data_IF_486904441438
#
_entry.id   IF_486904441438
#
_cell.length_a   1.000
_cell.length_b   1.000
_cell.length_c   1.000
_cell.angle_alpha   90.00
_cell.angle_beta   90.00
_cell.angle_gamma   90.00
#
_symmetry.space_group_name_H-M   'P 1'
#
loop_
_entity.id
_entity.type
_entity.pdbx_description
1 polymer ?
#
# COMPACT_ATOMS: atom_id res chain seq x y z
N UNK A 1 91.24 -26.19 17.59
CA UNK A 1 91.73 -26.64 16.08
C UNK A 1 91.25 -25.85 15.06
N UNK A 2 92.11 -25.15 14.86
CA UNK A 2 92.58 -25.01 13.14
C UNK A 2 91.96 -25.47 12.23
N UNK A 3 91.43 -25.13 11.24
CA UNK A 3 91.46 -24.92 10.15
C UNK A 3 90.78 -25.93 9.35
N UNK A 4 89.70 -26.25 8.02
CA UNK A 4 89.93 -25.26 6.71
C UNK A 4 88.97 -25.13 5.83
N UNK A 5 88.39 -23.68 5.35
CA UNK A 5 88.94 -23.80 3.73
C UNK A 5 87.43 -24.19 3.30
N UNK A 6 86.83 -23.76 2.12
CA UNK A 6 87.32 -23.07 0.89
C UNK A 6 86.17 -22.89 -0.06
N UNK A 7 86.47 -21.61 -0.44
CA UNK A 7 85.73 -21.37 -1.86
C UNK A 7 84.17 -21.18 -2.24
N UNK A 8 83.51 -20.51 -2.57
CA UNK A 8 83.90 -19.74 -4.34
C UNK A 8 83.06 -18.57 -4.77
N UNK A 9 83.35 -17.92 -5.26
CA UNK A 9 82.48 -16.98 -6.18
C UNK A 9 80.91 -16.41 -6.00
N UNK A 10 81.09 -14.86 -6.18
CA UNK A 10 80.09 -13.73 -6.63
C UNK A 10 79.65 -14.53 -8.02
N UNK A 11 78.41 -14.22 -8.23
CA UNK A 11 77.68 -13.67 -9.56
C UNK A 11 76.58 -13.24 -9.51
N UNK A 12 75.73 -12.09 -9.45
CA UNK A 12 74.91 -11.34 -9.41
C UNK A 12 73.82 -11.69 -10.47
N UNK A 13 72.56 -11.71 -10.45
CA UNK A 13 71.88 -11.60 -11.28
C UNK A 13 69.85 -11.78 -10.24
N UNK A 14 69.83 -10.48 -10.93
CA UNK A 14 67.84 -9.94 -10.82
C UNK A 14 67.33 -10.15 -9.52
N UNK A 15 66.82 -9.26 -9.18
CA UNK A 15 65.83 -8.39 -8.76
C UNK A 15 64.61 -8.62 -9.44
N UNK A 16 63.79 -9.69 -8.89
CA UNK A 16 62.19 -9.58 -9.54
C UNK A 16 61.35 -8.49 -8.67
N UNK A 17 61.28 -7.65 -8.76
CA UNK A 17 60.31 -6.53 -7.56
C UNK A 17 58.74 -7.27 -8.39
N UNK A 18 58.15 -7.97 -7.89
CA UNK A 18 56.70 -7.79 -7.78
C UNK A 18 56.23 -7.10 -7.53
N UNK A 19 56.09 -6.21 -8.46
CA UNK A 19 54.50 -4.94 -8.48
C UNK A 19 53.26 -5.94 -8.44
N UNK A 20 52.83 -5.66 -7.14
CA UNK A 20 51.42 -6.79 -7.46
C UNK A 20 50.38 -5.50 -7.52
N UNK A 21 50.18 -5.04 -8.87
CA UNK A 21 49.18 -3.82 -9.17
C UNK A 21 48.00 -3.91 -8.57
N UNK A 22 47.71 -3.31 -7.47
CA UNK A 22 46.47 -3.80 -6.66
C UNK A 22 45.20 -2.90 -7.71
N UNK A 23 44.62 -3.75 -8.77
CA UNK A 23 43.41 -3.36 -9.51
C UNK A 23 42.47 -3.33 -8.91
N UNK A 24 42.15 -1.96 -8.07
CA UNK A 24 40.85 -1.53 -7.86
C UNK A 24 39.75 -1.38 -9.01
N UNK A 25 39.18 -2.38 -8.89
CA UNK A 25 38.10 -2.63 -10.15
C UNK A 25 37.38 -2.10 -9.16
N UNK A 26 37.06 -0.69 -9.81
CA UNK A 26 36.05 0.80 -10.13
C UNK A 26 34.67 -0.05 -10.55
N UNK A 27 33.91 -1.00 -10.36
CA UNK A 27 32.60 -1.54 -10.42
C UNK A 27 32.08 -0.73 -10.22
N UNK A 28 31.13 0.39 -11.46
CA UNK A 28 30.36 1.26 -11.87
C UNK A 28 28.90 0.92 -11.22
N UNK A 29 29.24 1.02 -9.79
CA UNK A 29 27.70 0.63 -9.22
C UNK A 29 26.66 0.82 -9.80
N UNK A 30 25.68 0.45 -10.85
CA UNK A 30 24.58 0.65 -11.46
C UNK A 30 24.20 0.15 -10.36
N UNK A 31 23.58 0.82 -8.96
CA UNK A 31 22.77 1.23 -8.19
C UNK A 31 21.49 1.65 -8.98
N UNK A 32 20.47 0.99 -9.55
CA UNK A 32 19.01 1.20 -9.61
C UNK A 32 18.42 1.14 -8.79
N UNK A 33 17.33 1.52 -8.48
CA UNK A 33 16.79 1.89 -7.02
C UNK A 33 15.88 0.48 -7.46
N UNK A 34 16.39 -0.38 -5.66
CA UNK A 34 15.94 -1.68 -5.29
C UNK A 34 15.20 -1.16 -4.64
N UNK A 35 13.79 -2.17 -5.16
CA UNK A 35 12.75 -1.98 -4.16
C UNK A 35 12.68 -2.71 -3.05
N UNK A 36 12.93 -2.31 -1.98
CA UNK A 36 12.98 -2.68 -0.47
C UNK A 36 11.94 -2.64 0.17
N UNK A 37 10.64 -3.39 0.53
CA UNK A 37 9.73 -2.93 1.22
C UNK A 37 9.53 -4.28 2.03
N UNK A 38 10.72 -5.37 2.27
CA UNK A 38 10.55 -6.21 3.45
C UNK A 38 10.86 -5.64 4.65
N UNK A 39 9.48 -5.48 5.12
CA UNK A 39 9.22 -4.63 7.08
C UNK A 39 8.21 -6.09 7.27
N UNK A 40 8.66 -6.96 8.27
CA UNK A 40 7.69 -7.62 8.65
C UNK A 40 6.45 -6.54 9.60
N UNK A 41 5.26 -7.15 9.25
CA UNK A 41 4.37 -6.50 10.13
C UNK A 41 4.01 -5.19 9.40
N UNK A 42 4.56 -5.22 7.61
CA UNK A 42 3.65 -3.90 7.25
C UNK A 42 3.07 -4.15 6.10
N UNK A 43 1.86 -3.88 5.93
CA UNK A 43 0.89 -3.58 4.94
C UNK A 43 1.16 -2.46 3.84
N UNK A 44 1.52 -2.51 2.86
CA UNK A 44 1.46 -1.69 1.72
C UNK A 44 0.66 -1.62 0.91
N UNK A 45 -0.42 -0.75 0.98
CA UNK A 45 -1.44 0.05 0.21
C UNK A 45 -0.94 0.52 -0.84
N UNK A 46 -1.87 0.17 -2.58
CA UNK A 46 -1.62 0.98 -3.42
C UNK A 46 -3.03 1.26 -4.60
N UNK A 47 -3.44 2.30 -4.69
CA UNK A 47 -4.35 2.46 -5.60
C UNK A 47 -4.29 3.02 -6.78
N UNK A 48 -5.18 3.13 -7.78
CA UNK A 48 -5.06 3.47 -9.04
C UNK A 48 -6.57 2.29 -9.63
N UNK A 49 -5.66 1.78 -10.96
CA UNK A 49 -6.62 1.41 -12.16
C UNK A 49 -6.20 0.30 -12.68
N UNK A 50 -7.21 -0.65 -12.95
CA UNK A 50 -6.96 -2.13 -13.78
C UNK A 50 -7.69 -1.46 -15.20
N UNK A 51 -7.38 -1.74 -16.22
CA UNK A 51 -7.85 -1.52 -17.42
C UNK A 51 -8.12 -0.02 -17.87
N UNK A 52 -7.24 0.81 -17.27
CA UNK A 52 -7.65 1.97 -17.39
C UNK A 52 -8.58 3.03 -16.51
N UNK A 53 -9.58 2.37 -16.56
CA UNK A 53 -10.67 3.03 -15.32
C UNK A 53 -11.53 2.25 -14.34
N UNK A 54 -11.36 0.41 -14.31
CA UNK A 54 -11.64 0.24 -12.47
C UNK A 54 -10.42 0.17 -11.52
N UNK A 55 -11.10 1.22 -10.81
CA UNK A 55 -9.99 1.74 -9.96
C UNK A 55 -10.39 0.37 -9.03
N UNK A 56 -9.20 0.30 -8.72
CA UNK A 56 -8.55 -1.01 -7.34
C UNK A 56 -7.94 -0.38 -6.39
N UNK A 57 -8.18 -1.16 -5.26
CA UNK A 57 -6.87 -0.63 -3.95
C UNK A 57 -6.62 -2.01 -4.04
N UNK A 58 -5.15 -2.11 -3.89
CA UNK A 58 -4.31 -3.49 -3.99
C UNK A 58 -3.56 -3.37 -2.39
N UNK A 59 -3.18 -4.53 -1.28
CA UNK A 59 -2.74 -4.64 -0.61
C UNK A 59 -1.64 -4.96 -0.55
N UNK A 60 -0.32 -5.34 -0.16
CA UNK A 60 0.97 -6.21 -0.09
C UNK A 60 1.67 -6.39 1.06
N UNK A 61 2.23 -8.07 1.31
CA UNK A 61 3.09 -7.88 2.21
C UNK A 61 4.41 -8.64 1.36
N UNK A 62 5.24 -8.20 1.75
CA UNK A 62 6.79 -8.19 1.66
C UNK A 62 7.17 -9.24 2.21
N UNK A 63 8.06 -10.44 1.98
CA UNK A 63 8.83 -11.05 2.55
C UNK A 63 9.96 -11.69 1.97
N UNK A 64 11.26 -10.85 1.60
CA UNK A 64 12.36 -11.27 0.96
C UNK A 64 12.08 -11.49 -0.77
N UNK A 65 11.98 -12.40 -1.49
CA UNK A 65 11.22 -12.47 -3.04
C UNK A 65 9.65 -12.97 -2.58
N UNK A 66 9.14 -13.45 -1.97
CA UNK A 66 7.97 -13.72 -1.73
C UNK A 66 6.80 -12.39 -1.16
N UNK A 67 5.59 -12.51 -2.00
CA UNK A 67 4.67 -11.56 -1.98
C UNK A 67 3.24 -11.83 -2.21
N UNK A 68 2.76 -11.35 -0.91
CA UNK A 68 0.91 -11.93 -0.51
C UNK A 68 0.41 -10.95 -0.40
N UNK A 69 -0.72 -10.98 -0.76
CA UNK A 69 -1.87 -9.59 -0.75
C UNK A 69 -2.92 -9.62 -0.74
N UNK A 70 -3.88 -8.85 -1.30
CA UNK A 70 -4.74 -8.95 -1.78
C UNK A 70 -5.15 -7.35 -2.72
N UNK A 71 -6.34 -7.56 -3.14
CA UNK A 71 -7.26 -6.51 -3.80
C UNK A 71 -8.08 -6.75 -4.39
N UNK A 72 -8.93 -5.45 -4.53
CA UNK A 72 -10.63 -5.16 -4.64
C UNK A 72 -10.96 -3.92 -5.72
N UNK A 73 -12.21 -4.38 -6.62
CA UNK A 73 -12.73 -3.21 -7.32
C UNK A 73 -13.10 -2.59 -6.63
N UNK A 74 -13.18 -1.22 -6.61
CA UNK A 74 -13.92 -0.21 -5.48
C UNK A 74 -15.96 -0.49 -6.09
N UNK A 75 -15.64 -0.86 -6.63
CA UNK A 75 -17.48 -1.13 -7.58
C UNK A 75 -18.17 -2.20 -6.33
N UNK A 76 -17.17 -3.53 -6.44
CA UNK A 76 -17.35 -4.62 -5.72
C UNK A 76 -17.37 -4.85 -4.53
N UNK A 77 -16.27 -4.54 -3.64
CA UNK A 77 -15.79 -4.40 -2.64
C UNK A 77 -15.21 -5.62 -1.98
N UNK A 78 -15.17 -6.66 -2.61
CA UNK A 78 -14.58 -7.70 -2.20
C UNK A 78 -13.21 -8.21 -2.56
N UNK A 79 -12.39 -8.40 -1.71
CA UNK A 79 -11.12 -9.18 -1.57
C UNK A 79 -10.78 -10.29 -2.26
N UNK A 80 -9.63 -10.37 -2.83
CA UNK A 80 -9.59 -11.11 -3.94
C UNK A 80 -7.84 -11.37 -3.37
N UNK A 81 -7.35 -12.76 -3.95
CA UNK A 81 -6.20 -12.94 -2.74
C UNK A 81 -5.23 -13.07 -3.76
N UNK A 82 -4.25 -12.56 -3.52
CA UNK A 82 -3.05 -12.81 -4.47
C UNK A 82 -1.50 -13.78 -3.65
N UNK A 83 -1.25 -14.19 -4.35
CA UNK A 83 0.56 -14.69 -4.16
C UNK A 83 1.45 -14.39 -5.38
N UNK A 84 2.65 -14.52 -5.04
CA UNK A 84 3.95 -14.44 -6.14
C UNK A 84 4.95 -13.96 -5.51
N UNK A 85 5.35 -13.02 -6.51
CA UNK A 85 7.00 -12.65 -6.13
C UNK A 85 7.50 -11.68 -6.80
N UNK A 86 8.49 -11.15 -6.13
CA UNK A 86 9.49 -9.40 -6.31
C UNK A 86 10.82 -10.55 -7.08
N UNK A 87 10.42 -10.15 -8.35
CA UNK A 87 12.49 -10.61 -8.95
C UNK A 87 13.16 -9.98 -9.23
N UNK A 88 14.60 -9.55 -9.26
CA UNK A 88 15.37 -8.71 -9.36
C UNK A 88 15.21 -7.10 -8.78
N UNK A 89 14.35 -7.61 -7.81
CA UNK A 89 14.05 -6.54 -6.95
C UNK A 89 13.23 -5.23 -7.62
N UNK A 90 12.69 -5.78 -8.79
CA UNK A 90 12.04 -4.55 -9.18
C UNK A 90 10.31 -5.30 -10.12
N UNK A 91 10.39 -6.86 -10.38
CA UNK A 91 9.78 -7.18 -11.52
C UNK A 91 8.93 -7.94 -10.37
N UNK A 92 7.49 -7.72 -10.84
CA UNK A 92 6.42 -8.47 -9.69
C UNK A 92 5.37 -9.20 -10.49
N UNK A 93 5.14 -10.46 -9.97
CA UNK A 93 4.56 -10.99 -10.54
C UNK A 93 3.49 -11.58 -9.61
N UNK A 94 2.17 -11.40 -9.77
CA UNK A 94 1.30 -11.96 -8.90
C UNK A 94 -0.03 -12.64 -9.77
N UNK A 95 -0.25 -13.60 -8.39
CA UNK A 95 -1.56 -14.78 -9.16
C UNK A 95 -2.54 -14.11 -8.30
N UNK A 96 -3.28 -13.91 -9.17
CA UNK A 96 -4.54 -13.81 -8.46
C UNK A 96 -5.26 -15.63 -8.12
N UNK A 97 -6.16 -15.29 -7.38
CA UNK A 97 -6.18 -17.13 -6.77
C UNK A 97 -8.24 -16.85 -6.58
N UNK A 98 -8.45 -17.48 -6.76
CA UNK A 98 -10.09 -18.00 -6.26
C UNK A 98 -10.15 -18.22 -5.22
N UNK A 99 -11.76 -18.79 -4.61
CA UNK A 99 -12.04 -19.28 -3.18
C UNK A 99 -11.21 -20.83 -2.68
N UNK A 100 -11.18 -21.37 -3.98
CA UNK A 100 -10.31 -22.88 -3.77
C UNK A 100 -9.11 -22.88 -3.91
N UNK A 101 -8.23 -21.48 -4.41
CA UNK A 101 -7.02 -21.35 -4.27
C UNK A 101 -6.39 -21.38 -5.75
N UNK A 102 -7.14 -21.49 -6.86
CA UNK A 102 -6.51 -21.95 -8.02
C UNK A 102 -6.20 -20.63 -8.30
N UNK A 103 -5.48 -20.79 -9.61
CA UNK A 103 -5.14 -19.11 -9.72
C UNK A 103 -5.93 -18.88 -11.47
N UNK A 104 -6.72 -17.88 -11.36
CA UNK A 104 -7.70 -17.30 -12.13
C UNK A 104 -7.16 -16.50 -12.95
N UNK A 105 -6.46 -15.79 -12.48
CA UNK A 105 -5.34 -14.43 -13.40
C UNK A 105 -3.85 -14.17 -13.07
N UNK A 106 -3.62 -13.50 -13.89
CA UNK A 106 -2.27 -13.16 -13.26
C UNK A 106 -1.65 -11.25 -13.43
N UNK A 107 -0.95 -11.03 -12.45
CA UNK A 107 -0.79 -9.20 -12.93
C UNK A 107 1.30 -10.00 -13.24
N UNK A 108 1.26 -9.47 -14.38
CA UNK A 108 2.98 -8.75 -14.60
C UNK A 108 3.49 -7.30 -14.60
N UNK A 109 4.03 -7.21 -13.70
CA UNK A 109 4.25 -5.77 -13.36
C UNK A 109 5.23 -5.18 -12.96
N UNK A 110 6.04 -4.13 -12.47
CA UNK A 110 7.48 -3.89 -12.24
C UNK A 110 7.21 -2.28 -11.37
N UNK A 111 8.46 -2.14 -10.47
CA UNK A 111 8.34 -0.93 -9.94
C UNK A 111 9.11 0.06 -10.45
N UNK A 112 8.84 0.37 -11.98
CA UNK A 112 9.29 1.90 -12.21
C UNK A 112 10.50 2.88 -11.37
N UNK A 113 11.63 3.12 -11.92
CA UNK A 113 12.39 3.91 -11.42
C UNK A 113 11.60 5.97 -12.01
N UNK A 114 10.74 5.74 -12.57
CA UNK A 114 9.89 7.29 -13.19
C UNK A 114 8.71 6.85 -13.02
N UNK A 115 7.82 7.83 -13.04
CA UNK A 115 6.01 7.76 -12.89
C UNK A 115 5.72 7.61 -14.36
N UNK A 116 5.39 6.32 -15.13
CA UNK A 116 4.85 6.19 -16.28
C UNK A 116 3.55 7.49 -16.61
N UNK A 117 2.89 7.67 -15.46
CA UNK A 117 1.64 8.60 -15.06
C UNK A 117 2.09 9.82 -15.14
N UNK A 118 1.97 10.78 -14.41
CA UNK A 118 2.09 12.11 -13.96
C UNK A 118 1.78 12.60 -12.63
N UNK A 119 1.88 11.48 -11.65
CA UNK A 119 1.46 11.45 -10.35
C UNK A 119 3.25 12.26 -9.26
N UNK A 120 3.89 11.23 -9.74
CA UNK A 120 5.10 12.18 -9.21
C UNK A 120 6.50 13.32 -10.05
N UNK A 121 5.73 13.45 -10.99
CA UNK A 121 6.74 14.24 -11.60
C UNK A 121 7.78 13.44 -12.49
N UNK A 122 9.06 14.31 -12.37
CA UNK A 122 10.36 13.75 -12.82
C UNK A 122 11.03 13.02 -11.49
N UNK A 123 10.38 12.91 -10.18
CA UNK A 123 11.23 12.01 -9.30
C UNK A 123 11.77 10.82 -9.67
N UNK A 124 12.66 10.65 -8.88
CA UNK A 124 12.84 9.15 -8.49
C UNK A 124 12.20 8.61 -7.95
N UNK A 125 11.39 7.45 -8.40
CA UNK A 125 10.75 6.47 -7.00
C UNK A 125 11.13 5.23 -6.96
N UNK A 126 11.01 5.30 -5.58
CA UNK A 126 11.41 4.04 -4.45
C UNK A 126 10.36 2.70 -4.50
N UNK A 127 9.78 1.89 -4.84
CA UNK A 127 8.56 0.78 -5.05
C UNK A 127 7.08 1.53 -4.75
N UNK A 128 7.26 3.14 -5.26
CA UNK A 128 5.62 3.87 -5.13
C UNK A 128 4.89 4.03 -6.15
N UNK A 129 5.04 3.24 -7.15
CA UNK A 129 4.36 2.60 -8.54
C UNK A 129 4.64 1.41 -8.70
N UNK A 130 3.38 0.80 -8.79
CA UNK A 130 3.11 -0.31 -9.97
C UNK A 130 2.50 -0.37 -11.21
N UNK A 131 3.20 -0.54 -12.17
CA UNK A 131 2.83 -0.67 -13.73
C UNK A 131 3.28 -1.72 -14.55
N UNK A 132 1.98 -2.33 -15.14
CA UNK A 132 2.36 -3.46 -16.05
C UNK A 132 1.31 -3.89 -16.52
N UNK A 133 0.60 -5.20 -16.39
CA UNK A 133 -0.86 -5.26 -17.21
C UNK A 133 -1.20 -6.62 -15.87
N UNK A 134 -2.50 -6.89 -16.14
CA UNK A 134 -3.10 -7.81 -15.15
C UNK A 134 -3.92 -8.57 -16.57
N UNK A 135 -3.93 -10.37 -16.28
CA UNK A 135 -4.73 -10.82 -17.53
C UNK A 135 -4.94 -12.01 -16.99
N UNK A 136 -6.68 -12.50 -17.12
CA UNK A 136 -7.09 -13.78 -16.71
C UNK A 136 -6.25 -14.78 -18.02
N UNK A 137 -6.31 -15.94 -17.14
CA UNK A 137 -5.58 -17.34 -17.81
C UNK A 137 -6.64 -18.06 -18.35
N UNK A 138 -7.91 -18.07 -17.92
CA UNK A 138 -8.58 -18.82 -19.47
C UNK A 138 -9.07 -17.92 -20.72
N UNK A 139 -8.16 -16.79 -20.93
CA UNK A 139 -8.48 -15.48 -22.19
C UNK A 139 -8.57 -14.58 -21.76
N UNK A 140 -8.68 -13.90 -22.90
CA UNK A 140 -8.53 -12.21 -23.10
C UNK A 140 -7.30 -11.86 -23.47
N UNK A 141 -7.29 -10.31 -23.67
CA UNK A 141 -6.18 -9.88 -23.79
C UNK A 141 -5.56 -9.27 -22.26
N UNK A 142 -4.27 -8.85 -22.20
CA UNK A 142 -3.53 -8.24 -20.96
C UNK A 142 -3.78 -6.86 -21.18
N UNK A 143 -4.93 -6.57 -19.88
CA UNK A 143 -4.97 -5.06 -19.25
C UNK A 143 -4.72 -4.36 -18.47
N UNK A 144 -3.92 -2.71 -19.21
CA UNK A 144 -2.94 -2.28 -18.19
C UNK A 144 -3.44 -1.75 -16.98
N UNK A 145 -2.34 -1.86 -15.95
CA UNK A 145 -2.55 -1.83 -14.26
C UNK A 145 -1.40 -0.55 -14.26
N UNK A 146 -2.16 0.14 -13.44
CA UNK A 146 -1.34 1.58 -13.01
C UNK A 146 -1.83 1.84 -11.45
N UNK A 147 -0.72 1.38 -10.52
CA UNK A 147 -1.38 1.81 -9.04
C UNK A 147 -0.21 2.90 -8.84
N UNK A 148 -0.15 3.57 -7.51
CA UNK A 148 0.56 4.17 -6.68
C UNK A 148 0.49 3.95 -5.28
N UNK A 149 1.13 4.22 -4.49
CA UNK A 149 1.46 3.92 -3.01
C UNK A 149 0.54 5.29 -2.54
N UNK A 150 -0.50 4.61 -1.34
CA UNK A 150 -1.65 5.27 -0.69
C UNK A 150 -1.27 5.12 0.86
N UNK A 151 -0.97 4.27 1.31
CA UNK A 151 -0.82 4.43 2.28
C UNK A 151 0.23 3.13 2.77
N UNK A 152 1.02 2.84 4.32
CA UNK A 152 1.55 1.33 4.76
C UNK A 152 1.07 2.21 6.30
N UNK A 153 1.06 0.62 6.53
CA UNK A 153 0.18 0.42 8.32
C UNK A 153 0.69 -1.41 8.80
N UNK A 154 0.86 -0.60 10.56
CA UNK A 154 1.20 -1.77 10.41
C UNK A 154 -0.30 -3.05 11.16
N UNK A 155 0.30 -4.22 10.59
CA UNK A 155 -0.95 -5.47 10.84
C UNK A 155 -0.22 -6.16 9.83
N UNK A 156 -1.30 -7.17 10.00
CA UNK A 156 -1.75 -8.13 8.56
C UNK A 156 -2.31 -8.04 7.76
N UNK A 157 -2.64 -9.18 6.54
CA UNK A 157 -3.74 -9.36 5.71
C UNK A 157 -4.79 -9.92 6.40
N UNK A 158 -5.08 -10.04 7.80
CA UNK A 158 -6.47 -11.10 8.54
C UNK A 158 -6.94 -9.96 9.32
N UNK A 159 -5.72 -8.89 9.92
CA UNK A 159 -5.89 -8.65 10.93
C UNK A 159 -5.49 -6.79 10.76
N UNK A 160 -5.90 -6.11 9.92
CA UNK A 160 -5.50 -5.09 9.89
C UNK A 160 -5.37 -4.06 11.16
N UNK A 161 -6.69 -4.05 11.24
CA UNK A 161 -6.77 -2.75 12.25
C UNK A 161 -6.48 -3.55 14.27
N UNK A 162 -5.90 -4.65 14.14
CA UNK A 162 -5.66 -5.30 15.76
C UNK A 162 -4.60 -4.09 16.38
N UNK A 163 -3.53 -3.84 16.00
CA UNK A 163 -2.76 -3.44 16.09
C UNK A 163 -3.01 -1.85 16.72
N UNK A 164 -3.48 -1.22 15.83
CA UNK A 164 -4.09 0.28 16.07
C UNK A 164 -5.19 0.37 16.70
N UNK A 165 -6.06 -0.18 16.77
CA UNK A 165 -7.39 0.33 17.45
C UNK A 165 -7.84 -1.53 18.53
N UNK A 166 -7.25 -2.25 18.54
CA UNK A 166 -7.72 -3.55 19.64
C UNK A 166 -8.32 -3.83 18.77
N UNK A 167 -8.94 -4.03 16.92
CA UNK A 167 -10.20 -4.86 16.81
C UNK A 167 -9.67 -6.16 16.09
N UNK A 168 -9.87 -7.40 16.57
CA UNK A 168 -9.41 -8.37 15.77
C UNK A 168 -10.00 -8.98 14.43
N UNK A 169 -11.84 -8.60 14.00
CA UNK A 169 -12.18 -9.34 13.22
C UNK A 169 -12.33 -7.06 12.13
N UNK A 170 -11.35 -7.70 11.13
CA UNK A 170 -11.85 -6.18 10.38
C UNK A 170 -12.49 -5.74 9.85
N UNK A 171 -13.87 -7.50 9.91
CA UNK A 171 -14.90 -7.15 9.28
C UNK A 171 -15.77 -5.50 9.51
N UNK A 172 -15.98 -5.66 10.99
CA UNK A 172 -16.63 -4.59 11.84
C UNK A 172 -16.02 -3.66 11.12
N UNK A 173 -15.12 -3.07 11.21
CA UNK A 173 -14.54 -1.65 10.33
C UNK A 173 -14.43 -1.70 8.92
N UNK A 174 -14.68 -2.39 8.11
CA UNK A 174 -14.70 -2.72 6.90
C UNK A 174 -16.69 -2.37 6.54
N UNK A 175 -16.86 -3.12 7.34
CA UNK A 175 -19.07 -3.53 7.11
C UNK A 175 -19.26 -2.14 7.76
N UNK A 176 -18.92 -1.43 8.84
CA UNK A 176 -19.29 -0.23 9.48
C UNK A 176 -18.54 0.72 8.29
N UNK A 177 -17.30 1.30 7.39
CA UNK A 177 -17.29 2.06 7.12
C UNK A 177 -18.11 1.66 5.81
N UNK A 178 -18.10 0.76 5.01
CA UNK A 178 -19.09 0.50 3.65
C UNK A 178 -20.44 0.88 4.19
N UNK A 179 -21.09 0.34 4.98
CA UNK A 179 -22.47 1.00 5.18
C UNK A 179 -22.97 2.12 5.71
N UNK A 180 -21.51 2.91 5.92
CA UNK A 180 -21.82 4.57 6.04
C UNK A 180 -21.65 4.90 4.86
N UNK A 181 -20.92 4.71 4.09
CA UNK A 181 -20.47 5.13 2.65
C UNK A 181 -21.54 4.95 1.60
N UNK A 182 -22.00 3.38 1.76
CA UNK A 182 -23.32 3.33 1.19
C UNK A 182 -24.66 4.30 1.06
N UNK A 183 -24.48 4.63 2.92
CA UNK A 183 -26.07 4.99 3.10
C UNK A 183 -25.70 6.67 3.39
N UNK A 184 -24.29 7.08 2.74
CA UNK A 184 -24.03 8.36 2.08
C UNK A 184 -24.71 8.66 0.49
N UNK A 185 -24.13 7.64 -0.44
CA UNK A 185 -24.63 7.71 -1.26
C UNK A 185 -26.14 7.57 -1.82
N UNK A 186 -26.43 6.69 -0.99
CA UNK A 186 -28.14 6.75 -1.02
C UNK A 186 -28.71 7.84 -0.40
N UNK A 187 -28.29 9.05 -0.07
CA UNK A 187 -29.07 9.69 0.94
C UNK A 187 -29.68 9.12 1.86
N UNK A 188 -29.16 8.16 2.26
CA UNK A 188 -30.14 7.44 3.56
C UNK A 188 -29.62 8.72 5.18
N UNK A 189 -30.56 9.59 5.31
CA UNK A 189 -30.27 10.74 6.29
C UNK A 189 -30.13 9.63 7.43
N UNK A 190 -31.60 8.67 7.79
CA UNK A 190 -31.85 7.87 9.04
C UNK A 190 -30.07 6.75 9.53
N UNK A 191 -29.86 6.38 8.30
CA UNK A 191 -28.52 4.94 8.47
C UNK A 191 -27.44 6.02 8.48
N UNK A 192 -27.21 6.85 8.25
CA UNK A 192 -26.22 7.80 8.57
C UNK A 192 -26.39 7.98 9.94
N UNK A 193 -26.83 8.38 10.09
CA UNK A 193 -27.02 9.24 11.85
C UNK A 193 -26.99 8.25 12.58
N UNK A 194 -27.56 6.91 11.92
CA UNK A 194 -27.33 5.62 13.25
C UNK A 194 -25.95 5.02 13.28
N UNK A 195 -25.12 5.90 11.98
CA UNK A 195 -23.60 4.76 11.71
C UNK A 195 -22.44 5.82 12.63
N UNK A 196 -23.00 6.81 12.83
CA UNK A 196 -22.06 7.86 13.78
C UNK A 196 -22.01 7.42 15.47
N UNK A 197 -21.10 7.74 16.26
CA UNK A 197 -20.60 7.77 17.50
C UNK A 197 -20.58 8.72 18.01
N UNK A 198 -21.76 9.39 18.50
CA UNK A 198 -22.16 9.91 19.67
C UNK A 198 -21.36 10.71 20.86
N UNK A 199 -21.00 11.37 21.17
CA UNK A 199 -20.86 12.51 20.67
C UNK A 199 -20.05 12.63 20.23
N UNK A 200 -20.66 13.30 18.46
CA UNK A 200 -19.76 13.87 17.81
C UNK A 200 -19.52 15.84 17.25
N UNK A 201 -18.16 16.40 17.05
CA UNK A 201 -18.12 17.59 16.71
C UNK A 201 -18.34 17.39 15.56
N UNK A 202 -18.60 18.47 14.98
CA UNK A 202 -19.02 19.02 13.31
C UNK A 202 -18.81 20.59 12.92
N UNK A 203 -18.28 20.69 11.92
CA UNK A 203 -18.13 22.15 11.62
C UNK A 203 -19.33 22.80 10.84
N UNK A 204 -20.00 23.80 11.16
CA UNK A 204 -21.40 24.40 10.38
C UNK A 204 -20.98 25.86 10.50
N UNK A 205 -20.80 26.41 9.34
CA UNK A 205 -19.91 27.90 9.44
C UNK A 205 -19.23 28.07 9.62
N UNK A 206 -18.20 27.41 9.56
CA UNK A 206 -16.52 27.93 10.76
C UNK A 206 -16.67 27.80 12.58
N UNK A 207 -18.02 27.14 12.41
CA UNK A 207 -18.07 27.03 14.14
C UNK A 207 -18.35 25.60 14.93
N UNK A 208 -17.53 25.41 15.24
CA UNK A 208 -17.89 23.83 15.74
C UNK A 208 -18.98 23.79 16.82
N UNK A 209 -19.73 22.48 16.53
CA UNK A 209 -20.90 22.38 17.94
C UNK A 209 -20.59 20.88 17.67
N UNK A 210 -21.25 20.57 18.89
CA UNK A 210 -20.81 18.92 19.45
C UNK A 210 -22.28 18.77 19.40
N UNK A 211 -22.81 17.49 18.91
CA UNK A 211 -24.01 16.81 18.83
C UNK A 211 -24.08 15.58 19.76
N UNK A 212 -25.13 15.51 20.22
CA UNK A 212 -25.28 14.75 21.60
C UNK A 212 -25.83 13.22 20.63
N UNK A 213 -26.87 13.75 19.60
CA UNK A 213 -27.75 13.18 19.03
C UNK A 213 -27.79 12.70 17.66
N UNK A 214 -28.80 11.60 17.03
CA UNK A 214 -29.04 11.53 15.79
C UNK A 214 -29.98 12.80 15.57
N UNK A 215 -31.12 13.03 16.07
CA UNK A 215 -31.86 13.88 16.02
C UNK A 215 -31.41 15.27 15.89
N UNK A 216 -30.41 15.48 16.42
CA UNK A 216 -29.56 16.78 16.11
C UNK A 216 -28.97 16.66 15.06
N UNK A 217 -28.05 15.49 14.81
CA UNK A 217 -27.38 15.80 13.57
C UNK A 217 -27.93 15.59 12.31
N UNK A 218 -29.77 15.31 12.56
CA UNK A 218 -30.42 14.67 11.20
C UNK A 218 -31.28 16.49 10.92
N UNK A 219 -31.16 17.20 12.10
CA UNK A 219 -31.72 18.55 12.04
C UNK A 219 -30.49 19.52 10.94
N UNK A 220 -29.25 19.25 11.19
CA UNK A 220 -27.91 19.80 10.42
C UNK A 220 -27.78 19.11 9.31
N UNK A 221 -28.12 18.23 8.78
CA UNK A 221 -27.92 17.01 7.88
C UNK A 221 -27.56 18.02 6.88
N UNK A 222 -27.90 18.71 6.11
CA UNK A 222 -27.79 18.99 4.52
C UNK A 222 -26.45 20.35 5.19
N UNK A 223 -26.78 20.68 6.11
CA UNK A 223 -25.64 21.67 6.51
C UNK A 223 -24.28 20.87 6.59
N UNK A 224 -24.34 20.02 7.23
CA UNK A 224 -23.02 18.73 8.05
C UNK A 224 -22.35 18.32 6.51
N UNK A 225 -23.40 17.65 5.66
CA UNK A 225 -23.17 16.61 4.57
C UNK A 225 -23.73 17.48 3.43
N UNK A 226 -22.93 18.65 2.58
CA UNK A 226 -22.68 18.63 1.61
C UNK A 226 -22.21 18.21 0.43
N UNK A 227 -22.74 19.04 -0.68
CA UNK A 227 -22.48 18.39 -1.62
C UNK A 227 -20.98 17.86 -2.16
N UNK A 228 -19.94 18.69 -1.80
CA UNK A 228 -18.55 18.91 -1.69
C UNK A 228 -18.20 17.64 -0.55
N UNK A 229 -18.40 17.64 0.77
CA UNK A 229 -18.01 16.44 1.18
C UNK A 229 -18.52 15.32 1.33
N UNK A 230 -20.10 15.22 0.47
CA UNK A 230 -20.55 13.68 0.23
C UNK A 230 -19.39 13.32 -1.09
N UNK A 231 -19.50 14.21 -1.67
CA UNK A 231 -18.22 14.08 -3.02
C UNK A 231 -17.12 13.55 -2.21
N UNK A 232 -16.67 13.81 -1.71
CA UNK A 232 -15.02 13.76 -0.98
C UNK A 232 -15.52 11.83 -0.70
N UNK A 233 -16.62 12.46 0.33
CA UNK A 233 -16.66 10.74 0.99
C UNK A 233 -17.26 9.87 -0.15
N UNK A 234 -17.42 9.87 -1.46
CA UNK A 234 -17.98 9.21 -2.18
C UNK A 234 -16.33 8.57 -3.63
N UNK A 235 -15.96 9.33 -3.33
CA UNK A 235 -14.46 8.89 -4.08
C UNK A 235 -13.72 7.89 -3.15
N UNK A 236 -13.66 8.04 -2.07
CA UNK A 236 -12.89 6.97 -1.96
C UNK A 236 -13.42 5.66 -1.63
N UNK A 237 -12.60 4.60 -1.01
CA UNK A 237 -12.57 3.09 -1.06
C UNK A 237 -13.19 2.91 0.06
N UNK A 238 -14.59 2.36 0.93
CA UNK A 238 -14.69 1.86 2.06
C UNK A 238 -14.41 0.38 2.84
N UNK A 239 -12.72 0.31 2.34
CA UNK A 239 -12.55 -1.07 2.46
C UNK A 239 -10.98 -1.22 2.62
N UNK A 240 -10.14 -1.81 3.45
CA UNK A 240 -8.83 -1.97 3.54
C UNK A 240 -8.39 -0.25 4.18
N UNK A 241 -8.71 0.29 5.29
CA UNK A 241 -8.86 1.32 5.58
C UNK A 241 -7.46 1.93 6.09
N UNK A 242 -6.50 3.00 5.49
CA UNK A 242 -5.67 3.55 6.59
C UNK A 242 -5.81 3.54 7.62
N UNK A 243 -5.43 3.24 8.61
CA UNK A 243 -5.33 3.10 10.08
C UNK A 243 -4.45 3.49 11.27
N UNK A 244 -5.06 4.13 11.96
CA UNK A 244 -3.66 4.89 13.57
C UNK A 244 -4.12 5.08 14.29
N UNK A 245 -3.66 5.39 15.75
CA UNK A 245 -4.04 5.35 16.98
C UNK A 245 -5.40 6.10 16.94
N UNK A 246 -5.24 7.18 16.22
CA UNK A 246 -6.97 8.04 15.94
C UNK A 246 -8.02 7.70 15.02
N UNK A 247 -7.88 6.42 14.54
CA UNK A 247 -9.27 5.42 14.50
C UNK A 247 -8.65 4.64 12.27
N UNK A 248 -9.20 3.87 11.69
CA UNK A 248 -9.63 3.87 10.44
C UNK A 248 -10.16 5.20 9.52
N UNK A 249 -9.22 5.46 8.88
CA UNK A 249 -9.38 6.54 7.93
C UNK A 249 -10.52 6.42 6.46
N UNK A 250 -11.31 7.18 6.26
CA UNK A 250 -11.81 7.11 4.61
C UNK A 250 -11.44 8.76 3.65
N UNK A 251 -10.83 8.68 3.13
CA UNK A 251 -11.29 9.56 2.17
C UNK A 251 -9.85 10.65 2.27
N UNK A 252 -8.82 10.89 2.81
CA UNK A 252 -7.72 10.86 3.32
C UNK A 252 -7.97 12.06 4.75
N UNK A 253 -9.30 11.70 5.16
CA UNK A 253 -9.48 11.91 6.72
C UNK A 253 -10.65 13.02 6.66
N UNK A 254 -11.82 12.93 5.81
CA UNK A 254 -12.72 12.75 5.46
C UNK A 254 -13.79 12.51 6.52
N UNK A 255 -13.76 10.98 6.81
CA UNK A 255 -14.23 10.15 7.90
C UNK A 255 -13.32 9.49 8.53
N UNK A 256 -13.45 9.35 9.77
CA UNK A 256 -12.36 8.09 10.98
C UNK A 256 -13.24 7.25 11.48
N UNK A 257 -13.25 5.85 11.38
CA UNK A 257 -14.01 4.90 12.12
C UNK A 257 -13.48 4.64 13.62
N UNK A 258 -14.04 4.56 14.32
CA UNK A 258 -13.70 4.11 16.01
C UNK A 258 -13.51 2.60 16.21
N UNK A 259 -13.12 1.59 16.83
CA UNK A 259 -12.90 0.09 17.24
C UNK A 259 -14.25 -0.15 16.83
N UNK A 260 -15.58 0.40 16.96
CA UNK A 260 -17.14 -0.15 17.26
C UNK A 260 -17.43 -0.05 15.85
N UNK A 261 -16.68 0.56 14.68
CA UNK A 261 -16.99 0.51 13.34
C UNK A 261 -17.89 1.71 12.77
N UNK A 262 -18.39 2.07 13.83
CA UNK A 262 -18.69 3.52 13.70
C UNK A 262 -18.02 5.06 13.61
N UNK A 263 -18.25 5.84 12.73
CA UNK A 263 -17.73 7.57 12.05
C UNK A 263 -17.40 7.70 13.81
N UNK A 264 -16.03 8.55 14.04
CA UNK A 264 -16.22 9.57 15.25
C UNK A 264 -15.88 10.58 14.96
N UNK A 265 -15.36 10.75 13.74
CA UNK A 265 -14.86 12.21 13.39
C UNK A 265 -15.34 12.31 11.53
N UNK A 266 -15.93 13.73 11.41
CA UNK A 266 -16.16 14.08 10.38
C UNK A 266 -15.43 15.57 9.82
N UNK A 267 -14.78 15.44 8.95
CA UNK A 267 -13.66 16.79 7.99
C UNK A 267 -14.98 17.33 7.26
N UNK A 268 -15.92 17.70 7.89
CA UNK A 268 -16.86 18.76 6.89
C UNK A 268 -16.74 20.00 7.22
#
# INVERSE_FOLDING_TARGET
MRAVGSAERATARGRVALTLALLLALLPGLGGAVCVRDEPGTLWDFEGTLAAELRVRMTLVFSGEQVQGMYFYANQLRDISLKGQLRNAQDLVLNELDATGAVTARFVAHFPQRDPGSTYGDSLLTCDVIAGTWQKLDGGPALPVYLTTSSAVTGSLEHRYLAALGVRDDKLINDGAERFWRAVKAADRPVVAAQIAYPITVNLAGRRLRLQTPAELLSHYDAIFTETFRATILKAMPRNLFVRDQGAMLGHGAVWFGANGKAIALAN
#
